data_IF_547798687370
#
_entry.id   IF_547798687370
#
_cell.length_a   1.000
_cell.length_b   1.000
_cell.length_c   1.000
_cell.angle_alpha   90.00
_cell.angle_beta   90.00
_cell.angle_gamma   90.00
#
_symmetry.space_group_name_H-M   'P 1'
#
loop_
_entity.id
_entity.type
_entity.pdbx_description
1 polymer ?
#
# COMPACT_ATOMS: atom_id res chain seq x y z
N UNK A 1 -16.58 0.39 -6.40
CA UNK A 1 -15.10 0.28 -6.01
C UNK A 1 -14.58 -1.17 -5.94
N UNK A 2 -13.68 -2.13 -6.50
CA UNK A 2 -13.31 -2.90 -5.76
C UNK A 2 -11.99 -2.97 -5.62
N UNK A 3 -11.86 -4.17 -4.40
CA UNK A 3 -10.32 -3.95 -3.92
C UNK A 3 -10.20 -5.44 -3.76
N UNK A 4 -8.65 -5.97 -4.60
CA UNK A 4 -8.30 -6.85 -4.43
C UNK A 4 -6.92 -6.79 -4.28
N UNK A 5 -6.60 -8.05 -3.40
CA UNK A 5 -5.54 -8.64 -2.49
C UNK A 5 -4.78 -9.51 -3.23
N UNK A 6 -3.35 -9.82 -3.54
CA UNK A 6 -2.62 -10.96 -4.70
C UNK A 6 -1.90 -10.95 -3.17
N UNK A 7 -2.01 -12.42 -2.50
CA UNK A 7 -1.02 -13.07 -1.77
C UNK A 7 -0.20 -13.83 -2.15
N UNK A 8 1.12 -13.49 -2.31
CA UNK A 8 2.43 -14.72 -2.56
C UNK A 8 3.20 -15.12 -1.48
N UNK A 9 3.53 -16.54 -1.88
CA UNK A 9 4.70 -17.04 -0.60
C UNK A 9 5.81 -17.04 -1.61
N UNK A 10 6.92 -16.52 -1.22
CA UNK A 10 8.58 -16.42 -1.77
C UNK A 10 9.29 -16.79 -0.63
N UNK A 11 10.58 -17.55 -1.02
CA UNK A 11 11.88 -17.71 -1.31
C UNK A 11 12.89 -17.14 -1.82
N UNK A 12 13.49 -15.90 -1.36
CA UNK A 12 13.94 -15.51 -1.62
C UNK A 12 15.69 -15.73 -0.91
N UNK A 13 17.08 -15.38 -1.50
CA UNK A 13 18.12 -16.04 -1.11
C UNK A 13 18.65 -14.47 -0.66
N UNK A 14 18.52 -13.42 -1.47
CA UNK A 14 18.98 -11.65 -1.10
C UNK A 14 17.40 -11.23 -1.75
N UNK A 15 17.53 -9.84 -0.76
CA UNK A 15 16.36 -8.44 -0.87
C UNK A 15 16.39 -8.62 -2.12
N UNK A 16 17.51 -8.07 -3.05
CA UNK A 16 17.81 -8.00 -4.11
C UNK A 16 16.59 -8.55 -5.11
N UNK A 17 17.03 -9.92 -5.05
CA UNK A 17 15.97 -11.14 -5.98
C UNK A 17 14.39 -10.75 -5.89
N UNK A 18 14.24 -10.56 -4.50
CA UNK A 18 12.47 -9.85 -4.53
C UNK A 18 12.39 -8.72 -5.31
N UNK A 19 13.22 -7.47 -5.09
CA UNK A 19 13.04 -6.60 -5.42
C UNK A 19 13.42 -6.31 -6.92
N UNK A 20 13.74 -6.94 -7.72
CA UNK A 20 14.16 -7.28 -9.08
C UNK A 20 12.17 -8.15 -9.43
N UNK A 21 12.37 -8.94 -9.02
CA UNK A 21 11.14 -9.26 -9.21
C UNK A 21 9.92 -8.48 -8.92
N UNK A 22 9.60 -7.90 -7.75
CA UNK A 22 8.51 -7.44 -7.73
C UNK A 22 8.45 -6.24 -8.75
N UNK A 23 9.46 -5.51 -9.25
CA UNK A 23 9.47 -4.31 -9.94
C UNK A 23 9.08 -4.89 -11.63
N UNK A 24 9.44 -6.34 -11.62
CA UNK A 24 8.69 -6.92 -13.32
C UNK A 24 7.45 -7.43 -13.10
N UNK A 25 6.86 -8.32 -11.96
CA UNK A 25 5.49 -8.24 -11.52
C UNK A 25 4.70 -7.39 -11.73
N UNK A 26 5.08 -6.02 -11.15
CA UNK A 26 4.04 -4.87 -10.90
C UNK A 26 3.41 -4.19 -12.32
N UNK A 27 4.97 -4.72 -13.40
CA UNK A 27 4.21 -4.08 -14.53
C UNK A 27 3.36 -5.16 -15.82
N UNK A 28 3.36 -5.94 -14.86
CA UNK A 28 2.20 -6.83 -15.51
C UNK A 28 0.86 -6.91 -14.51
N UNK A 29 0.72 -6.89 -12.92
CA UNK A 29 -0.26 -7.50 -12.43
C UNK A 29 -1.57 -6.44 -12.38
N UNK A 30 -1.72 -5.39 -12.57
CA UNK A 30 -2.45 -4.26 -12.51
C UNK A 30 -3.15 -4.86 -13.86
N UNK A 31 -2.74 -5.15 -14.64
CA UNK A 31 -3.38 -5.61 -16.52
C UNK A 31 -4.04 -7.10 -16.03
N UNK A 32 -3.45 -7.58 -15.64
CA UNK A 32 -3.66 -9.38 -14.85
C UNK A 32 -5.25 -9.16 -13.87
N UNK A 33 -4.70 -8.36 -13.06
CA UNK A 33 -5.85 -8.28 -12.06
C UNK A 33 -7.33 -7.16 -12.84
N UNK A 34 -6.97 -6.34 -13.62
CA UNK A 34 -8.40 -5.83 -14.35
C UNK A 34 -9.09 -6.68 -15.41
N UNK A 35 -8.12 -8.09 -15.96
CA UNK A 35 -8.90 -8.59 -16.47
C UNK A 35 -9.72 -9.73 -15.32
N UNK A 36 -9.27 -10.31 -14.58
CA UNK A 36 -9.43 -11.06 -13.87
C UNK A 36 -11.05 -10.36 -13.30
N UNK A 37 -11.05 -9.10 -13.03
CA UNK A 37 -12.39 -8.15 -12.11
C UNK A 37 -12.95 -8.02 -13.28
N UNK A 38 -13.18 -7.49 -14.17
CA UNK A 38 -13.87 -7.55 -15.69
C UNK A 38 -14.59 -8.88 -16.07
N UNK A 39 -13.68 -10.08 -15.87
CA UNK A 39 -14.30 -11.44 -16.14
C UNK A 39 -15.21 -11.80 -14.87
N UNK A 40 -14.97 -11.38 -13.55
CA UNK A 40 -15.84 -11.64 -12.55
C UNK A 40 -17.05 -11.12 -12.81
N UNK A 41 -17.09 -9.97 -13.03
CA UNK A 41 -18.50 -8.66 -13.33
C UNK A 41 -19.21 -8.96 -13.94
N UNK A 42 -18.58 -9.49 -15.65
CA UNK A 42 -19.34 -10.21 -16.48
C UNK A 42 -19.93 -11.62 -16.32
N UNK A 43 -19.51 -12.32 -15.08
CA UNK A 43 -20.00 -13.56 -14.40
C UNK A 43 -21.48 -13.28 -13.80
N UNK A 44 -21.74 -11.95 -13.08
CA UNK A 44 -22.23 -11.97 -11.76
C UNK A 44 -23.00 -10.96 -11.85
N UNK A 45 -23.32 -9.62 -13.00
CA UNK A 45 -23.84 -8.67 -13.39
C UNK A 45 -25.45 -8.82 -14.39
N UNK A 46 -25.72 -8.07 -13.70
CA UNK A 46 -27.05 -7.92 -15.04
C UNK A 46 -26.94 -7.60 -15.99
N UNK A 47 -27.16 -7.86 -17.50
CA UNK A 47 -26.79 -7.47 -18.87
C UNK A 47 -27.08 -5.76 -18.80
N UNK A 48 -27.95 -5.18 -18.16
CA UNK A 48 -28.60 -3.85 -18.43
C UNK A 48 -27.90 -2.45 -17.50
N UNK A 49 -27.05 -3.40 -16.11
CA UNK A 49 -26.58 -2.52 -15.50
C UNK A 49 -24.95 -2.20 -15.75
N UNK A 50 -23.99 -3.28 -16.57
CA UNK A 50 -23.45 -2.95 -17.16
C UNK A 50 -22.99 -2.01 -18.44
N UNK A 51 -24.46 -1.40 -19.34
CA UNK A 51 -24.41 -1.54 -20.48
C UNK A 51 -23.57 0.12 -21.05
N UNK A 52 -22.69 -0.10 -21.94
CA UNK A 52 -22.22 0.75 -22.61
C UNK A 52 -20.75 1.40 -22.00
N UNK A 53 -20.72 0.52 -20.47
CA UNK A 53 -19.52 1.21 -19.77
C UNK A 53 -18.28 0.19 -20.08
N UNK A 54 -18.02 -0.43 -21.44
CA UNK A 54 -16.70 -1.04 -21.85
C UNK A 54 -15.31 -0.05 -21.42
N UNK A 55 -15.53 0.31 -20.14
CA UNK A 55 -14.24 1.11 -19.52
C UNK A 55 -13.31 0.24 -19.17
N UNK A 56 -12.11 0.05 -19.64
CA UNK A 56 -10.78 -0.61 -19.19
C UNK A 56 -10.78 -0.38 -17.50
N UNK A 57 -10.93 -1.02 -16.62
CA UNK A 57 -10.66 -1.00 -15.32
C UNK A 57 -8.96 -0.32 -15.21
N UNK A 58 -8.88 -0.07 -14.65
CA UNK A 58 -7.53 1.09 -14.10
C UNK A 58 -7.53 0.76 -12.79
N UNK A 59 -6.45 0.22 -12.32
CA UNK A 59 -6.16 -0.34 -10.91
C UNK A 59 -5.53 0.88 -10.66
N UNK A 60 -5.75 2.14 -9.85
CA UNK A 60 -5.33 3.01 -8.89
C UNK A 60 -4.73 2.29 -7.26
N UNK A 61 -3.12 2.38 -7.56
CA UNK A 61 -2.57 2.38 -6.55
C UNK A 61 -2.00 1.31 -5.97
N UNK A 62 -0.99 0.45 -5.64
CA UNK A 62 -0.85 -1.02 -5.11
C UNK A 62 0.53 -0.89 -4.38
N UNK A 63 0.52 -0.91 -3.37
CA UNK A 63 1.44 -0.63 -2.06
C UNK A 63 1.51 -2.35 -1.93
N UNK A 64 2.75 -2.49 -1.19
CA UNK A 64 3.06 -3.77 -1.07
C UNK A 64 3.42 -3.78 0.81
N UNK A 65 2.58 -5.44 0.86
CA UNK A 65 3.07 -5.79 2.79
C UNK A 65 3.77 -6.86 2.51
N UNK A 66 4.84 -6.70 3.60
CA UNK A 66 5.65 -7.53 3.53
C UNK A 66 5.90 -8.60 5.13
N UNK A 67 5.80 -9.54 5.25
CA UNK A 67 6.23 -10.35 6.16
C UNK A 67 7.45 -10.79 6.05
N UNK A 68 8.63 -11.01 7.05
CA UNK A 68 9.93 -11.05 7.03
C UNK A 68 9.73 -12.43 8.34
N UNK A 69 9.17 -13.89 8.11
CA UNK A 69 8.81 -14.75 8.67
C UNK A 69 10.44 -15.33 9.24
N UNK A 70 11.20 -16.46 8.32
CA UNK A 70 12.37 -16.65 8.45
C UNK A 70 13.68 -15.88 8.41
N UNK A 71 14.15 -15.17 9.39
CA UNK A 71 15.34 -14.33 8.73
C UNK A 71 16.58 -14.73 9.64
N UNK A 72 17.41 -14.67 9.30
CA UNK A 72 19.03 -14.71 10.09
C UNK A 72 19.45 -13.47 10.56
N UNK A 73 18.80 -12.40 10.46
CA UNK A 73 18.45 -11.20 10.83
C UNK A 73 18.59 -10.96 12.17
N UNK A 74 19.71 -10.03 12.71
CA UNK A 74 19.05 -9.86 14.29
C UNK A 74 19.78 -8.36 14.15
N UNK A 75 19.10 -7.76 15.40
CA UNK A 75 19.47 -5.76 15.65
C UNK A 75 19.48 -5.21 14.93
N UNK A 76 20.57 -4.87 14.35
CA UNK A 76 20.47 -3.32 13.56
C UNK A 76 20.64 -4.39 11.86
N UNK A 77 21.18 -5.17 11.39
CA UNK A 77 20.97 -6.08 10.39
C UNK A 77 19.31 -6.31 10.21
N UNK A 78 18.54 -6.68 11.05
CA UNK A 78 17.33 -6.70 11.12
C UNK A 78 16.08 -5.33 10.26
N UNK A 79 16.74 -4.47 10.82
CA UNK A 79 16.08 -3.10 11.04
C UNK A 79 16.43 -2.68 9.61
N UNK A 80 17.94 -2.70 9.08
CA UNK A 80 18.24 -2.54 7.53
C UNK A 80 17.45 -3.70 6.64
N UNK A 81 17.39 -4.56 6.73
CA UNK A 81 15.94 -5.30 5.95
C UNK A 81 14.59 -5.16 6.38
N UNK A 82 14.25 -4.82 6.89
CA UNK A 82 12.78 -3.83 7.29
C UNK A 82 12.59 -2.57 5.96
N UNK A 83 14.15 -1.58 6.58
CA UNK A 83 13.86 -0.50 5.47
C UNK A 83 14.15 -1.06 4.21
N UNK A 84 14.90 -1.91 3.76
CA UNK A 84 15.29 -2.72 2.29
C UNK A 84 13.95 -2.63 1.52
N UNK A 85 13.40 -3.81 2.58
CA UNK A 85 11.58 -4.46 1.94
C UNK A 85 10.83 -3.55 0.98
N UNK A 86 10.62 -1.94 2.66
CA UNK A 86 9.98 -0.82 2.25
C UNK A 86 10.43 -0.04 1.54
N UNK A 87 11.51 -0.44 0.86
CA UNK A 87 11.77 0.69 -0.06
C UNK A 87 12.84 0.13 -1.33
N UNK A 88 12.33 -1.01 -1.95
CA UNK A 88 13.18 -2.11 -2.54
C UNK A 88 13.59 -1.21 -3.95
N UNK A 89 13.04 -0.05 -4.28
CA UNK A 89 13.76 0.71 -5.29
C UNK A 89 15.40 0.68 -5.15
N UNK A 90 15.67 0.75 -4.19
CA UNK A 90 17.04 1.16 -3.68
C UNK A 90 18.22 -0.24 -4.24
N UNK A 91 17.68 -1.04 -4.31
CA UNK A 91 18.57 -2.38 -4.85
C UNK A 91 18.64 -2.68 -6.30
N UNK A 92 17.84 -1.83 -6.96
CA UNK A 92 17.53 -1.71 -8.08
C UNK A 92 17.83 -0.78 -9.30
N UNK A 93 18.40 -1.29 -10.27
CA UNK A 93 17.89 -0.07 -11.58
C UNK A 93 16.62 -0.29 -12.14
N UNK A 94 16.03 0.80 -12.42
CA UNK A 94 14.33 0.77 -12.62
C UNK A 94 14.12 1.86 -13.80
N UNK A 95 15.04 2.41 -14.48
CA UNK A 95 14.60 3.00 -15.44
C UNK A 95 13.79 2.90 -17.10
N UNK A 96 14.41 1.34 -16.91
CA UNK A 96 13.41 0.78 -18.37
C UNK A 96 12.53 -0.26 -17.24
N UNK A 97 11.77 -0.29 -17.04
CA UNK A 97 10.24 -0.94 -16.26
C UNK A 97 10.56 -2.84 -17.12
N UNK A 98 10.87 -2.24 -18.44
CA UNK A 98 10.65 -3.91 -18.97
C UNK A 98 12.03 -4.64 -18.71
N UNK A 99 13.19 -4.11 -18.43
CA UNK A 99 14.62 -4.70 -18.47
C UNK A 99 15.17 -4.07 -16.67
N UNK A 100 14.19 -4.46 -15.50
CA UNK A 100 14.93 -4.17 -14.27
C UNK A 100 15.75 -5.05 -13.70
N UNK A 101 16.96 -4.13 -13.13
CA UNK A 101 18.42 -5.08 -13.00
C UNK A 101 19.09 -4.56 -11.85
N UNK A 102 19.15 -4.80 -11.06
CA UNK A 102 20.27 -4.63 -10.17
C UNK A 102 20.85 -4.19 -9.99
N UNK A 103 21.02 -2.76 -8.97
CA UNK A 103 22.02 -1.69 -9.17
C UNK A 103 23.50 -2.02 -9.56
N UNK A 104 24.14 -3.37 -8.91
CA UNK A 104 25.49 -3.67 -9.13
C UNK A 104 25.44 -4.98 -8.24
N UNK A 105 26.85 -5.77 -8.31
CA UNK A 105 27.45 -6.52 -7.14
C UNK A 105 27.67 -6.09 -6.13
N UNK A 106 26.92 -6.87 -5.15
CA UNK A 106 27.43 -6.20 -4.00
C UNK A 106 26.50 -4.89 -3.47
N UNK A 107 25.74 -4.76 -3.81
CA UNK A 107 25.19 -3.29 -3.65
C UNK A 107 24.45 -3.87 -2.44
N UNK A 108 23.67 -4.77 -1.85
CA UNK A 108 22.99 -4.91 -0.77
C UNK A 108 23.58 -5.12 0.21
N UNK A 109 24.54 -6.27 0.00
CA UNK A 109 25.81 -5.89 1.13
C UNK A 109 26.51 -4.70 1.63
N UNK A 110 26.57 -4.19 1.02
CA UNK A 110 26.77 -2.54 1.36
C UNK A 110 25.60 -1.88 2.34
N UNK A 111 24.39 -1.75 1.34
CA UNK A 111 23.38 -1.61 3.09
C UNK A 111 23.80 -2.25 4.03
N UNK A 112 23.80 -3.65 4.35
CA UNK A 112 23.56 -4.38 5.26
C UNK A 112 24.59 -3.41 6.18
N UNK A 113 26.02 -3.25 5.67
CA UNK A 113 27.05 -3.42 6.51
C UNK A 113 27.18 -1.89 6.93
N UNK A 114 26.36 -1.19 6.05
CA UNK A 114 26.37 0.96 6.24
C UNK A 114 24.93 0.84 7.08
N UNK A 115 24.63 0.12 7.60
CA UNK A 115 23.36 -0.09 8.51
C UNK A 115 22.05 0.75 7.56
N UNK A 116 22.15 0.71 6.67
CA UNK A 116 21.17 1.67 5.87
C UNK A 116 19.64 1.97 6.55
N UNK A 117 19.27 2.95 6.20
CA UNK A 117 17.81 3.20 6.73
C UNK A 117 16.94 4.45 5.52
N UNK A 118 16.12 4.19 5.66
CA UNK A 118 15.52 5.86 4.55
C UNK A 118 14.63 6.33 5.62
N UNK A 119 15.22 8.25 5.40
CA UNK A 119 14.71 8.87 5.84
C UNK A 119 13.07 9.10 6.04
N UNK A 120 12.83 8.64 4.67
CA UNK A 120 10.97 8.76 4.31
C UNK A 120 10.31 7.85 4.60
N UNK A 121 10.79 6.69 5.78
CA UNK A 121 9.98 5.52 6.16
C UNK A 121 9.94 6.18 7.59
N UNK A 122 8.80 4.57 8.38
CA UNK A 122 8.66 5.29 9.99
C UNK A 122 8.58 3.99 10.40
N UNK A 123 9.92 3.84 11.43
CA UNK A 123 9.39 2.43 12.35
C UNK A 123 8.31 2.79 13.17
N UNK A 124 8.09 1.37 13.46
CA UNK A 124 6.71 1.04 14.19
C UNK A 124 6.77 -0.19 14.75
N UNK A 125 6.06 -0.39 15.63
CA UNK A 125 6.25 -1.70 16.48
C UNK A 125 5.85 -1.68 18.17
N UNK A 126 6.30 -2.44 18.99
CA UNK A 126 6.45 -2.37 20.50
C UNK A 126 6.96 -4.06 20.97
N UNK A 127 7.91 -3.87 22.09
CA UNK A 127 8.30 -4.86 22.40
C UNK A 127 9.72 -5.30 21.29
N UNK A 128 9.44 -6.85 20.90
CA UNK A 128 10.30 -7.63 20.11
C UNK A 128 10.12 -7.25 18.62
N UNK A 129 8.65 -6.95 18.51
CA UNK A 129 8.18 -7.19 17.02
C UNK A 129 8.37 -5.67 16.23
N UNK A 130 9.10 -5.53 14.82
CA UNK A 130 9.34 -4.59 14.49
C UNK A 130 8.76 -4.64 12.97
N UNK A 131 8.43 -3.46 12.46
CA UNK A 131 7.76 -2.73 11.28
C UNK A 131 8.51 -1.21 10.67
N UNK A 132 8.07 -1.50 9.55
CA UNK A 132 8.61 -0.10 8.94
C UNK A 132 7.81 -0.26 8.05
N UNK A 133 7.21 1.37 7.92
CA UNK A 133 6.12 1.77 7.02
C UNK A 133 6.86 3.15 6.16
N UNK A 134 6.37 2.84 4.67
CA UNK A 134 7.04 3.92 3.76
C UNK A 134 6.11 4.38 2.73
N UNK A 135 6.12 5.05 2.01
CA UNK A 135 5.25 5.32 0.40
C UNK A 135 5.34 4.37 -0.32
N UNK A 136 6.29 3.00 -0.22
CA UNK A 136 5.91 1.76 -1.49
C UNK A 136 5.60 0.90 -0.59
N UNK A 137 5.70 0.69 0.70
CA UNK A 137 4.74 -0.29 1.06
C UNK A 137 5.22 -0.27 2.53
N UNK A 138 5.01 -1.36 3.18
CA UNK A 138 5.33 -2.05 4.83
C UNK A 138 5.51 -3.08 5.15
N UNK A 139 6.89 -3.06 5.40
CA UNK A 139 7.57 -4.60 5.86
C UNK A 139 7.23 -4.77 7.64
N UNK A 140 7.64 -6.25 7.82
CA UNK A 140 6.77 -6.28 9.41
C UNK A 140 7.49 -7.55 9.52
N UNK A 141 8.33 -7.77 10.91
CA UNK A 141 8.83 -8.61 11.39
C UNK A 141 8.30 -9.60 12.37
N UNK A 142 7.20 -10.60 12.36
CA UNK A 142 6.42 -10.69 13.92
C UNK A 142 7.39 -11.45 14.68
N UNK A 143 7.38 -11.42 16.07
CA UNK A 143 8.01 -12.29 17.03
C UNK A 143 6.60 -13.61 17.74
N UNK A 144 7.25 -14.16 17.85
CA UNK A 144 6.37 -15.73 18.31
C UNK A 144 5.40 -15.48 19.78
N UNK A 145 6.78 -14.80 20.50
CA UNK A 145 6.40 -14.64 22.20
C UNK A 145 5.72 -13.70 22.79
N UNK A 146 5.38 -12.81 22.04
CA UNK A 146 4.40 -11.60 22.09
C UNK A 146 3.13 -11.15 21.74
N UNK A 147 2.22 -10.40 21.95
CA UNK A 147 0.91 -10.14 21.20
C UNK A 147 1.00 -9.25 19.98
N UNK A 148 1.93 -10.20 19.09
CA UNK A 148 2.40 -9.65 18.15
C UNK A 148 1.16 -9.17 17.31
N UNK A 149 1.45 -7.80 16.15
CA UNK A 149 0.26 -7.91 14.98
C UNK A 149 0.33 -8.85 14.37
N UNK A 150 -0.84 -9.62 14.18
CA UNK A 150 -0.91 -10.44 12.86
C UNK A 150 -0.80 -9.78 11.34
N UNK A 151 0.05 -10.53 10.26
CA UNK A 151 -0.33 -9.71 9.20
C UNK A 151 -1.38 -9.04 8.09
N UNK A 152 -2.34 -9.95 8.87
CA UNK A 152 -4.14 -10.12 8.66
C UNK A 152 -4.30 -8.57 9.02
N UNK A 153 -3.63 -7.50 10.05
CA UNK A 153 -4.52 -6.73 10.74
C UNK A 153 -3.41 -5.26 10.01
N UNK A 154 -1.98 -5.37 9.63
CA UNK A 154 -1.56 -4.97 9.04
C UNK A 154 -1.87 -4.68 7.71
N UNK A 155 -2.42 -5.63 6.61
CA UNK A 155 -3.09 -5.60 5.39
C UNK A 155 -4.27 -4.77 5.18
N UNK A 156 -5.11 -5.24 6.53
CA UNK A 156 -6.71 -4.47 6.54
C UNK A 156 -6.57 -3.17 6.45
N UNK A 157 -5.63 -2.57 7.42
CA UNK A 157 -5.29 -1.30 7.57
C UNK A 157 -4.97 -0.38 5.89
N UNK A 158 -4.09 -1.30 5.52
CA UNK A 158 -3.02 -1.12 4.50
C UNK A 158 -4.48 -0.93 3.50
N UNK A 159 -4.93 -2.01 2.91
CA UNK A 159 -6.30 -1.83 2.16
C UNK A 159 -7.34 -0.83 2.48
N UNK A 160 -7.77 -0.46 3.50
CA UNK A 160 -8.56 0.50 3.70
C UNK A 160 -7.77 2.29 3.35
N UNK A 161 -6.51 2.35 3.79
CA UNK A 161 -5.78 3.53 2.89
C UNK A 161 -5.75 3.32 1.24
N UNK A 162 -5.77 2.47 0.61
CA UNK A 162 -5.16 2.10 -0.55
C UNK A 162 -6.45 2.67 -0.99
N UNK A 163 -7.26 2.20 -0.52
CA UNK A 163 -9.19 2.52 -1.42
C UNK A 163 -9.52 4.04 -0.92
N UNK A 164 -8.91 4.41 0.53
CA UNK A 164 -9.57 5.63 0.01
C UNK A 164 -8.36 6.99 -0.43
N UNK A 165 -7.49 6.11 -0.75
CA UNK A 165 -6.55 6.66 -1.67
C UNK A 165 -6.92 6.85 -2.97
N UNK A 166 -7.18 5.65 -3.55
CA UNK A 166 -7.79 5.72 -4.69
C UNK A 166 -8.96 6.60 -4.90
N UNK A 167 -9.71 6.52 -4.07
CA UNK A 167 -11.09 7.35 -4.39
C UNK A 167 -11.02 8.89 -3.97
N UNK A 168 -10.29 9.36 -3.18
CA UNK A 168 -9.65 10.49 -3.23
C UNK A 168 -8.61 11.33 -4.77
N UNK A 169 -8.22 10.50 -5.14
CA UNK A 169 -7.61 10.59 -5.95
C UNK A 169 -8.40 10.77 -7.37
N UNK A 170 -9.46 9.59 -7.99
CA UNK A 170 -10.35 9.99 -8.81
C UNK A 170 -11.24 11.10 -8.31
N UNK A 171 -11.55 11.65 -7.56
CA UNK A 171 -12.14 13.14 -7.08
C UNK A 171 -11.41 14.12 -7.59
N UNK A 172 -9.94 13.94 -7.23
CA UNK A 172 -9.19 15.16 -7.47
C UNK A 172 -9.09 15.43 -9.11
N UNK A 173 -8.88 14.18 -9.94
CA UNK A 173 -8.75 13.76 -11.04
C UNK A 173 -9.88 14.33 -11.80
N UNK A 174 -10.77 14.63 -11.06
CA UNK A 174 -11.76 14.51 -12.06
C UNK A 174 -12.01 16.29 -11.94
N UNK A 175 -11.61 17.12 -10.96
CA UNK A 175 -11.48 18.55 -10.55
C UNK A 175 -10.09 19.06 -12.06
N UNK A 176 -9.38 18.35 -11.63
CA UNK A 176 -7.96 18.36 -12.42
C UNK A 176 -8.13 18.30 -13.83
N UNK A 177 -9.31 17.60 -14.48
CA UNK A 177 -9.98 17.66 -15.82
C UNK A 177 -11.33 18.47 -15.95
N UNK A 178 -10.73 19.79 -15.16
CA UNK A 178 -12.40 20.82 -15.07
C UNK A 178 -13.53 20.54 -15.26
N UNK A 179 -13.70 19.28 -14.83
CA UNK A 179 -15.01 18.65 -14.12
C UNK A 179 -15.51 18.83 -12.98
N UNK A 180 -16.77 19.12 -12.63
CA UNK A 180 -17.33 19.18 -10.74
C UNK A 180 -17.51 17.47 -10.77
N UNK A 181 -16.92 17.23 -9.11
CA UNK A 181 -16.69 16.10 -8.95
C UNK A 181 -18.02 15.58 -8.39
N UNK A 182 -18.40 14.38 -8.99
CA UNK A 182 -19.71 13.79 -9.17
C UNK A 182 -19.61 12.69 -8.40
N UNK A 183 -20.06 12.32 -7.05
CA UNK A 183 -20.31 11.05 -6.68
C UNK A 183 -21.64 10.43 -6.54
N UNK A 184 -21.78 8.96 -6.09
CA UNK A 184 -23.33 8.71 -5.63
C UNK A 184 -23.39 9.15 -4.29
N UNK A 185 -24.48 9.54 -3.71
CA UNK A 185 -25.27 9.99 -2.91
C UNK A 185 -24.98 9.35 -1.44
N UNK A 186 -24.17 7.74 -1.71
CA UNK A 186 -23.46 7.27 -0.81
C UNK A 186 -22.20 7.19 -0.49
N UNK A 187 -21.14 8.25 -1.50
CA UNK A 187 -19.47 7.90 -1.24
C UNK A 187 -19.44 9.51 -1.49
N UNK A 188 -20.56 10.58 -1.15
CA UNK A 188 -20.09 12.19 -1.17
C UNK A 188 -18.89 12.56 -0.21
N UNK A 189 -19.01 13.86 0.38
CA UNK A 189 -18.12 14.15 1.11
C UNK A 189 -18.28 13.74 2.53
N UNK A 190 -18.92 13.45 2.82
CA UNK A 190 -19.96 13.18 4.50
C UNK A 190 -19.56 11.45 4.48
N UNK A 191 -19.34 10.82 3.44
CA UNK A 191 -18.89 9.75 3.42
C UNK A 191 -17.45 9.68 3.58
N UNK A 192 -16.58 10.23 2.92
CA UNK A 192 -15.02 10.59 2.88
C UNK A 192 -14.75 11.10 4.35
N UNK A 193 -15.38 12.17 5.25
CA UNK A 193 -15.41 13.15 6.06
C UNK A 193 -15.52 11.58 7.36
N UNK A 194 -16.26 10.63 7.14
CA UNK A 194 -16.73 9.59 8.43
C UNK A 194 -15.60 8.69 8.35
N UNK A 195 -14.81 8.18 6.76
CA UNK A 195 -14.38 7.41 7.10
C UNK A 195 -12.58 7.75 7.31
N UNK A 196 -12.10 9.21 7.00
CA UNK A 196 -11.27 9.87 7.63
C UNK A 196 -11.02 9.48 9.17
N UNK A 197 -12.31 9.87 10.37
CA UNK A 197 -12.15 9.58 11.40
C UNK A 197 -12.27 8.18 11.74
N UNK A 198 -12.77 7.21 11.21
CA UNK A 198 -12.84 6.04 11.58
C UNK A 198 -11.10 5.58 11.18
N UNK A 199 -10.67 5.93 10.06
CA UNK A 199 -9.33 5.84 10.16
C UNK A 199 -7.86 6.57 11.24
N UNK A 200 -8.31 7.67 11.42
CA UNK A 200 -7.67 8.64 12.51
C UNK A 200 -8.02 8.27 14.19
N UNK A 201 -9.30 7.80 13.92
CA UNK A 201 -9.29 8.07 15.60
C UNK A 201 -8.75 6.20 16.39
N UNK A 202 -8.63 6.72 17.21
CA UNK A 202 -8.05 5.67 18.36
C UNK A 202 -9.34 4.34 19.02
N UNK A 203 -9.30 3.45 18.57
CA UNK A 203 -10.57 2.49 19.29
C UNK A 203 -10.17 1.98 20.34
N UNK A 204 -11.72 1.95 21.39
CA UNK A 204 -11.01 1.72 22.75
C UNK A 204 -10.63 0.11 22.89
N UNK A 205 -10.45 -0.81 21.89
CA UNK A 205 -10.19 -2.13 21.79
C UNK A 205 -8.64 -1.73 21.70
N UNK A 206 -8.34 -1.15 20.68
CA UNK A 206 -6.82 -0.43 19.86
C UNK A 206 -5.82 -1.41 20.70
N UNK A 207 -4.64 -1.61 20.38
CA UNK A 207 -3.15 -1.81 21.64
C UNK A 207 -2.52 -0.69 20.97
N UNK A 208 -1.83 -0.39 21.45
CA UNK A 208 -0.30 0.36 21.67
C UNK A 208 0.09 0.20 20.09
N UNK A 209 0.47 -1.08 19.51
CA UNK A 209 0.96 -1.31 18.69
C UNK A 209 0.42 -1.53 17.55
N UNK A 210 -1.16 -1.55 17.32
CA UNK A 210 -2.00 -0.97 16.37
C UNK A 210 -1.76 0.38 16.03
N UNK A 211 -2.02 1.58 16.97
CA UNK A 211 -2.05 2.48 16.92
C UNK A 211 -0.66 3.12 16.32
N UNK A 212 0.55 2.72 16.41
CA UNK A 212 1.70 3.06 16.28
C UNK A 212 1.61 2.68 15.06
N UNK A 213 1.49 1.21 14.34
CA UNK A 213 1.22 1.00 12.94
C UNK A 213 0.46 1.52 12.05
N UNK A 214 -0.39 2.22 12.38
CA UNK A 214 -1.68 2.72 12.00
C UNK A 214 -0.84 4.24 11.56
N UNK A 215 -0.44 5.02 12.79
CA UNK A 215 0.14 6.33 12.24
C UNK A 215 1.28 6.17 11.58
N UNK A 216 1.77 5.03 11.93
CA UNK A 216 3.16 5.06 10.88
C UNK A 216 3.13 4.75 8.96
N UNK A 217 1.60 4.33 8.74
CA UNK A 217 1.24 4.17 7.65
C UNK A 217 0.64 5.36 7.12
N UNK A 218 0.09 6.05 8.08
CA UNK A 218 -1.15 6.69 7.52
C UNK A 218 0.05 8.40 7.20
N UNK A 219 0.76 8.49 8.13
CA UNK A 219 2.15 9.60 7.91
C UNK A 219 2.70 9.40 6.74
N UNK A 220 3.02 7.91 6.16
CA UNK A 220 4.02 7.59 4.84
C UNK A 220 2.81 7.98 3.79
N UNK A 221 1.48 7.65 3.59
CA UNK A 221 0.64 7.57 2.45
C UNK A 221 -0.14 8.83 1.64
N UNK A 222 0.63 10.09 2.28
CA UNK A 222 0.01 11.20 2.28
C UNK A 222 -1.58 11.07 1.90
N UNK A 223 -2.16 9.78 2.44
CA UNK A 223 -3.61 10.03 2.54
C UNK A 223 -4.62 10.96 3.36
N UNK A 224 -3.83 11.66 4.56
CA UNK A 224 -4.95 12.41 5.26
C UNK A 224 -5.05 13.86 4.68
N UNK A 225 -3.85 14.45 3.83
CA UNK A 225 -3.81 15.92 3.06
C UNK A 225 -5.05 15.56 1.74
N UNK A 226 -4.45 14.39 0.79
CA UNK A 226 -5.37 13.57 -0.30
C UNK A 226 -6.61 14.02 -0.02
N UNK A 227 -6.90 13.18 0.75
CA UNK A 227 -8.24 12.84 1.63
C UNK A 227 -9.13 14.54 1.88
N UNK A 228 -8.57 15.04 2.45
CA UNK A 228 -9.30 16.77 2.74
C UNK A 228 -9.18 17.16 1.70
N UNK A 229 -8.61 17.37 0.52
CA UNK A 229 -8.86 18.24 -0.77
C UNK A 229 -10.00 17.51 -1.16
N UNK A 230 -10.11 15.90 -1.41
CA UNK A 230 -11.17 15.85 -2.06
C UNK A 230 -12.40 15.52 -1.16
N UNK A 231 -12.70 15.81 0.14
CA UNK A 231 -13.61 16.19 0.46
C UNK A 231 -13.93 18.06 0.47
N UNK A 232 -13.01 18.49 0.46
CA UNK A 232 -13.50 20.13 0.38
C UNK A 232 -14.04 20.06 -1.55
N UNK A 233 -13.43 19.34 -2.38
CA UNK A 233 -13.94 19.76 -3.35
C UNK A 233 -15.19 18.84 -3.59
N UNK A 234 -15.85 17.46 -3.42
CA UNK A 234 -16.54 17.36 -2.95
C UNK A 234 -17.99 17.94 -2.50
N UNK A 235 -17.42 18.67 -1.40
CA UNK A 235 -18.63 20.09 -1.07
C UNK A 235 -18.98 20.99 -1.40
N UNK A 236 -17.29 21.60 -2.28
CA UNK A 236 -18.10 22.59 -2.85
C UNK A 236 -18.51 22.66 -4.63
N UNK A 237 -18.50 21.20 -4.83
CA UNK A 237 -19.31 20.83 -5.94
C UNK A 237 -20.92 20.10 -5.88
N UNK A 238 -21.12 19.85 -5.14
CA UNK A 238 -22.00 19.77 -4.32
C UNK A 238 -23.05 20.45 -2.96
N UNK A 239 -23.24 21.57 -2.80
CA UNK A 239 -23.93 22.32 -1.75
C UNK A 239 -25.25 21.77 -1.06
#
# INVERSE_FOLDING_TARGET
MAVVRLEEHRRVNTLTELAVWRYRTYAADPAWVSDCVVRLLEQHALPDEWGDRGGSLCPQYVLSAYELRDASWTGGSLDTALHLLTTPSVLVNRQDPAHVVPLGPGAEDAKFRDGWTDPKTVPFGGGVSRGVAGWSGVAYHPQPDERALTMSQIVDLELDAQALWALSSHVLHMVESGEDPVMPPEFGWRFLRAAYVRLTTARPTETAQHRVMREAILSTSELPDRLRAAQDALRDGNP
#
